data_IF_486227595909
#
_entry.id   IF_486227595909
#
_cell.length_a   1.000
_cell.length_b   1.000
_cell.length_c   1.000
_cell.angle_alpha   90.00
_cell.angle_beta   90.00
_cell.angle_gamma   90.00
#
_symmetry.space_group_name_H-M   'P 1'
#
loop_
_entity.id
_entity.type
_entity.pdbx_description
1 polymer ?
#
# COMPACT_ATOMS: atom_id res chain seq x y z
N UNK A 1 12.15 -11.30 -59.53
CA UNK A 1 11.83 -12.21 -58.37
C UNK A 1 12.93 -11.33 -57.65
N UNK A 2 11.58 -10.79 -56.10
CA UNK A 2 12.14 -10.61 -54.91
C UNK A 2 12.49 -11.58 -54.12
N UNK A 3 13.88 -12.60 -54.00
CA UNK A 3 14.10 -13.44 -53.37
C UNK A 3 13.55 -13.23 -51.44
N UNK A 4 12.49 -13.56 -51.52
CA UNK A 4 11.93 -13.63 -49.87
C UNK A 4 12.82 -14.62 -48.94
N UNK A 5 14.17 -14.60 -48.26
CA UNK A 5 14.51 -15.12 -47.19
C UNK A 5 13.69 -15.15 -46.17
N UNK A 6 12.81 -16.38 -46.17
CA UNK A 6 12.08 -17.05 -44.72
C UNK A 6 13.26 -16.88 -43.84
N UNK A 7 12.92 -16.22 -42.63
CA UNK A 7 13.65 -16.09 -41.64
C UNK A 7 13.21 -17.51 -41.39
N UNK A 8 14.19 -18.25 -40.88
CA UNK A 8 14.10 -19.46 -39.64
C UNK A 8 13.72 -19.34 -38.28
N UNK A 9 12.84 -20.06 -37.59
CA UNK A 9 12.08 -19.54 -36.62
C UNK A 9 13.77 -19.57 -35.84
N UNK A 10 13.30 -18.74 -34.62
CA UNK A 10 14.33 -18.42 -33.52
C UNK A 10 14.32 -20.10 -32.94
N UNK A 11 15.80 -20.25 -32.56
CA UNK A 11 15.89 -21.92 -31.81
C UNK A 11 16.43 -21.60 -30.69
N UNK A 12 16.25 -21.23 -28.91
CA UNK A 12 16.64 -21.46 -28.18
C UNK A 12 17.58 -21.89 -27.73
N UNK A 13 17.52 -23.45 -28.57
CA UNK A 13 18.66 -24.28 -28.31
C UNK A 13 20.33 -23.88 -28.63
N UNK A 14 20.15 -23.21 -29.59
CA UNK A 14 21.47 -22.91 -30.29
C UNK A 14 21.84 -21.80 -29.65
N UNK A 15 21.29 -21.04 -28.65
CA UNK A 15 21.74 -20.05 -27.74
C UNK A 15 22.00 -20.31 -26.46
N UNK A 16 22.25 -21.58 -26.11
CA UNK A 16 22.65 -22.45 -24.86
C UNK A 16 21.21 -22.43 -24.28
N UNK A 17 20.29 -21.73 -24.66
CA UNK A 17 18.90 -21.84 -23.35
C UNK A 17 18.73 -23.18 -22.69
N UNK A 18 18.47 -23.78 -21.81
CA UNK A 18 18.22 -24.84 -21.21
C UNK A 18 16.64 -24.82 -21.55
N UNK A 19 16.64 -26.50 -21.63
CA UNK A 19 14.74 -26.92 -21.90
C UNK A 19 14.45 -27.78 -21.35
N UNK A 20 15.44 -28.95 -20.56
CA UNK A 20 14.58 -29.87 -20.20
C UNK A 20 15.13 -29.31 -18.09
N UNK A 21 14.06 -29.46 -17.94
CA UNK A 21 13.99 -29.07 -16.27
C UNK A 21 12.92 -30.13 -15.70
N UNK A 22 13.45 -31.45 -16.21
CA UNK A 22 12.52 -32.59 -15.66
C UNK A 22 13.45 -32.84 -14.57
N UNK A 23 14.55 -32.30 -14.08
CA UNK A 23 15.49 -32.45 -12.65
C UNK A 23 16.32 -31.48 -12.48
N UNK A 24 15.36 -30.25 -12.57
CA UNK A 24 15.88 -29.03 -12.07
C UNK A 24 14.84 -27.89 -12.05
N UNK A 25 14.75 -27.17 -10.88
CA UNK A 25 13.88 -25.91 -10.88
C UNK A 25 13.66 -25.14 -12.48
N UNK A 26 12.56 -25.20 -12.31
CA UNK A 26 11.56 -24.43 -13.27
C UNK A 26 10.73 -23.13 -13.11
N UNK A 27 11.07 -22.38 -13.62
CA UNK A 27 10.03 -20.92 -13.38
C UNK A 27 8.89 -20.93 -13.05
N UNK A 28 7.81 -22.08 -12.87
CA UNK A 28 6.73 -22.43 -12.31
C UNK A 28 6.60 -23.17 -10.92
N UNK A 29 8.36 -23.53 -10.99
CA UNK A 29 8.04 -24.34 -9.57
C UNK A 29 8.44 -23.20 -8.84
N UNK A 30 9.53 -22.46 -8.95
CA UNK A 30 10.04 -21.29 -7.82
C UNK A 30 8.98 -20.06 -7.60
N UNK A 31 7.88 -20.10 -8.49
CA UNK A 31 6.92 -19.29 -8.51
C UNK A 31 5.78 -19.94 -7.62
N UNK A 32 5.79 -21.20 -7.52
CA UNK A 32 4.34 -21.85 -7.39
C UNK A 32 3.41 -21.21 -8.47
N UNK A 33 3.95 -21.00 -9.81
CA UNK A 33 2.82 -20.27 -10.81
C UNK A 33 1.37 -20.93 -11.01
N UNK A 34 0.94 -22.47 -11.17
CA UNK A 34 0.10 -23.10 -11.64
C UNK A 34 -0.85 -23.20 -9.68
N UNK A 35 -0.63 -23.08 -8.74
CA UNK A 35 -1.24 -22.47 -7.60
C UNK A 35 -1.74 -21.14 -7.66
N UNK A 36 -1.19 -20.08 -7.65
CA UNK A 36 -1.15 -18.39 -7.74
C UNK A 36 -3.00 -18.31 -9.46
N UNK A 37 -2.15 -19.20 -10.40
CA UNK A 37 -3.45 -19.19 -11.38
C UNK A 37 -4.24 -19.76 -11.20
N UNK A 38 -4.57 -21.30 -10.31
CA UNK A 38 -5.64 -21.39 -10.01
C UNK A 38 -6.61 -20.83 -8.78
N UNK A 39 -6.06 -20.16 -8.32
CA UNK A 39 -7.20 -19.37 -7.35
C UNK A 39 -8.33 -18.25 -7.55
N UNK A 40 -8.46 -18.57 -8.82
CA UNK A 40 -9.42 -17.39 -9.41
C UNK A 40 -10.70 -17.77 -9.73
N UNK A 41 -11.43 -17.98 -8.40
CA UNK A 41 -12.61 -19.07 -8.25
C UNK A 41 -14.37 -18.11 -8.85
N UNK A 42 -14.64 -17.81 -10.20
CA UNK A 42 -15.79 -17.10 -10.20
C UNK A 42 -17.29 -17.86 -9.77
N UNK A 43 -17.87 -16.97 -9.50
CA UNK A 43 -19.20 -17.74 -8.49
C UNK A 43 -20.30 -17.39 -9.79
N UNK A 44 -20.23 -16.60 -10.76
CA UNK A 44 -21.00 -16.39 -11.89
C UNK A 44 -20.70 -16.70 -13.55
N UNK A 45 -21.16 -16.65 -14.38
CA UNK A 45 -20.85 -16.51 -15.60
C UNK A 45 -20.48 -15.22 -16.11
N UNK A 46 -20.29 -13.79 -15.66
CA UNK A 46 -20.41 -12.98 -16.18
C UNK A 46 -18.83 -12.80 -16.33
N UNK A 47 -18.23 -12.58 -17.47
CA UNK A 47 -16.62 -12.44 -18.03
C UNK A 47 -15.64 -11.51 -17.17
N UNK A 48 -16.58 -10.31 -16.48
CA UNK A 48 -15.83 -9.62 -15.95
C UNK A 48 -15.63 -9.81 -13.92
N UNK A 49 -16.04 -10.82 -14.21
CA UNK A 49 -16.00 -11.35 -12.32
C UNK A 49 -14.70 -11.72 -12.28
N UNK A 50 -13.82 -11.99 -13.15
CA UNK A 50 -12.50 -12.46 -13.40
C UNK A 50 -11.75 -11.19 -13.05
N UNK A 51 -12.00 -10.50 -13.84
CA UNK A 51 -11.04 -8.69 -13.84
C UNK A 51 -11.12 -8.52 -12.04
N UNK A 52 -12.58 -8.43 -11.55
CA UNK A 52 -12.65 -8.35 -10.16
C UNK A 52 -12.01 -8.83 -9.20
N UNK A 53 -11.78 -10.00 -9.50
CA UNK A 53 -10.93 -11.13 -8.84
C UNK A 53 -9.34 -11.08 -8.86
N UNK A 54 -8.85 -10.58 -10.16
CA UNK A 54 -7.41 -10.71 -10.31
C UNK A 54 -7.21 -9.40 -9.65
N UNK A 55 -7.62 -8.32 -10.01
CA UNK A 55 -7.59 -6.86 -9.74
C UNK A 55 -7.30 -6.97 -7.82
N UNK A 56 -8.15 -7.59 -7.24
CA UNK A 56 -8.11 -7.28 -5.61
C UNK A 56 -6.91 -8.61 -5.57
N UNK A 57 -6.80 -9.67 -6.16
CA UNK A 57 -5.27 -10.28 -5.50
C UNK A 57 -4.34 -9.80 -6.03
N UNK A 58 -3.89 -8.85 -7.16
CA UNK A 58 -2.63 -8.67 -7.53
C UNK A 58 -2.49 -7.35 -6.38
N UNK A 59 -3.58 -6.40 -6.12
CA UNK A 59 -3.47 -6.03 -5.06
C UNK A 59 -3.03 -6.22 -3.68
N UNK A 60 -3.75 -7.58 -3.46
CA UNK A 60 -2.94 -7.75 -2.23
C UNK A 60 -1.68 -8.15 -2.20
N UNK A 61 -1.38 -8.87 -3.37
CA UNK A 61 0.36 -9.07 -3.58
C UNK A 61 0.91 -8.32 -3.42
N UNK A 62 0.93 -7.04 -3.74
CA UNK A 62 1.24 -5.81 -3.67
C UNK A 62 1.37 -5.45 -2.19
N UNK A 63 0.60 -5.13 -2.09
CA UNK A 63 0.33 -4.64 -0.19
C UNK A 63 1.35 -5.68 0.89
N UNK A 64 1.40 -7.08 0.31
CA UNK A 64 2.21 -7.94 0.92
C UNK A 64 3.16 -7.58 0.86
N UNK A 65 3.69 -6.85 -0.44
CA UNK A 65 5.38 -6.50 -0.59
C UNK A 65 5.55 -5.24 0.16
N UNK A 66 4.51 -4.16 -0.10
CA UNK A 66 4.31 -3.05 1.39
C UNK A 66 5.07 -3.59 2.67
N UNK A 67 4.25 -4.33 3.00
CA UNK A 67 4.54 -4.33 4.74
C UNK A 67 5.84 -5.92 4.54
N UNK A 68 6.52 -6.20 3.43
CA UNK A 68 7.48 -6.52 3.69
C UNK A 68 8.62 -5.70 3.70
N UNK A 69 8.80 -5.15 2.92
CA UNK A 69 9.63 -3.48 2.90
C UNK A 69 9.37 -2.78 3.91
N UNK A 70 8.29 -2.59 4.32
CA UNK A 70 8.01 -1.36 6.02
C UNK A 70 8.45 -2.60 6.74
N UNK A 71 8.72 -3.46 7.20
CA UNK A 71 9.27 -4.53 8.00
C UNK A 71 10.67 -3.60 8.12
N UNK A 72 11.50 -4.19 6.60
CA UNK A 72 12.85 -3.96 7.00
C UNK A 72 12.83 -2.33 6.76
N UNK A 73 12.00 -1.71 6.60
CA UNK A 73 12.73 -0.48 6.84
C UNK A 73 12.91 0.38 8.36
N UNK A 74 11.82 -0.47 9.21
CA UNK A 74 11.57 -0.09 10.64
C UNK A 74 12.73 -0.44 11.28
N UNK A 75 13.41 -1.89 10.96
CA UNK A 75 14.78 -2.43 11.35
C UNK A 75 16.05 -1.41 10.95
N UNK A 76 16.22 -1.09 9.68
CA UNK A 76 17.20 -0.42 9.51
C UNK A 76 17.07 0.92 10.02
N UNK A 77 15.48 1.74 10.42
CA UNK A 77 15.74 2.98 10.97
C UNK A 77 15.97 2.73 12.72
N UNK A 78 15.81 1.51 13.30
CA UNK A 78 15.88 1.38 14.83
C UNK A 78 17.54 0.99 14.62
N UNK A 79 18.55 0.57 13.86
CA UNK A 79 19.63 1.10 13.38
C UNK A 79 20.49 2.16 12.92
N UNK A 80 19.56 3.45 12.67
CA UNK A 80 19.94 4.81 12.47
C UNK A 80 20.40 4.38 10.87
N UNK A 81 20.14 3.30 10.20
CA UNK A 81 20.54 3.07 8.64
C UNK A 81 20.10 4.06 7.92
N UNK A 82 20.17 5.29 7.67
CA UNK A 82 18.87 5.99 6.78
C UNK A 82 19.49 5.64 5.30
N UNK A 83 20.15 5.55 4.65
CA UNK A 83 19.99 5.30 3.56
C UNK A 83 19.20 3.84 2.85
N UNK A 84 19.60 2.56 3.96
CA UNK A 84 18.89 1.32 3.65
C UNK A 84 17.36 1.90 3.74
N UNK A 85 16.64 2.75 4.90
CA UNK A 85 15.26 2.96 5.36
C UNK A 85 14.90 3.80 3.39
N UNK A 86 15.63 4.53 3.16
CA UNK A 86 15.17 5.25 2.09
C UNK A 86 15.16 4.56 1.08
N UNK A 87 15.94 3.86 0.66
CA UNK A 87 15.56 2.20 -0.52
C UNK A 87 14.67 1.73 -0.02
N UNK A 88 14.21 1.49 0.65
CA UNK A 88 13.05 0.60 0.94
C UNK A 88 11.63 1.37 0.63
N UNK A 89 11.50 2.77 1.39
CA UNK A 89 10.69 3.92 1.27
C UNK A 89 10.41 4.36 -0.06
N UNK A 90 11.62 3.93 -1.19
CA UNK A 90 11.41 4.55 -2.32
C UNK A 90 10.75 3.50 -3.04
N UNK A 91 11.17 1.95 -2.62
CA UNK A 91 10.81 0.83 -2.87
C UNK A 91 9.01 0.63 -2.89
N UNK A 92 8.53 1.33 -1.50
CA UNK A 92 7.49 1.04 -1.30
C UNK A 92 6.83 2.04 -2.14
N UNK A 93 7.09 3.45 -2.43
CA UNK A 93 6.22 4.77 -3.49
C UNK A 93 6.09 3.67 -4.53
N UNK A 94 7.19 3.57 -5.46
CA UNK A 94 6.81 2.31 -6.75
C UNK A 94 6.05 1.54 -6.56
N UNK A 95 5.55 0.67 -5.65
CA UNK A 95 4.87 -0.42 -5.23
C UNK A 95 3.30 0.50 -5.17
N UNK A 96 3.11 1.58 -4.73
CA UNK A 96 1.92 2.15 -4.38
C UNK A 96 1.65 2.77 -5.73
N UNK A 97 2.91 3.20 -6.60
CA UNK A 97 2.60 3.69 -8.12
C UNK A 97 2.16 2.67 -8.86
N UNK A 98 2.65 1.00 -9.08
CA UNK A 98 1.15 0.13 -9.15
C UNK A 98 0.24 -0.31 -8.93
N UNK A 99 -0.05 0.06 -7.43
CA UNK A 99 -1.27 -0.01 -7.00
C UNK A 99 -2.55 1.06 -7.56
N UNK A 100 -2.06 2.32 -7.82
CA UNK A 100 -2.28 3.32 -8.39
C UNK A 100 -2.53 3.12 -10.23
N UNK A 101 -1.84 2.33 -10.34
CA UNK A 101 -2.13 2.33 -12.24
C UNK A 101 -3.01 0.85 -12.38
N UNK A 102 -3.60 0.02 -11.45
CA UNK A 102 -4.06 -1.21 -11.78
C UNK A 102 -6.00 -0.24 -11.78
N UNK A 103 -6.21 0.72 -11.02
CA UNK A 103 -7.01 0.93 -11.21
C UNK A 103 -7.37 1.47 -12.47
N UNK A 104 -6.77 2.03 -13.51
CA UNK A 104 -7.31 2.41 -15.21
C UNK A 104 -7.61 0.72 -15.89
N UNK A 105 -7.29 -0.06 -15.26
CA UNK A 105 -7.58 -1.70 -16.13
C UNK A 105 -9.48 -1.47 -15.73
N UNK A 106 -9.73 -1.57 -14.03
CA UNK A 106 -10.63 -1.90 -13.12
C UNK A 106 -12.02 -1.01 -14.06
N UNK A 107 -11.42 0.38 -13.85
CA UNK A 107 -12.43 1.20 -14.23
C UNK A 107 -12.72 0.77 -15.94
N UNK A 108 -12.27 -0.17 -16.70
CA UNK A 108 -13.04 -0.24 -17.86
C UNK A 108 -13.75 -0.86 -17.59
N UNK A 109 -14.50 -1.12 -16.71
CA UNK A 109 -15.78 -2.36 -16.28
C UNK A 109 -16.70 -1.59 -16.46
N UNK A 110 -18.21 -1.68 -16.76
CA UNK A 110 -18.79 -0.44 -16.92
C UNK A 110 -20.41 -1.43 -15.47
N UNK A 111 -21.13 -0.29 -15.54
CA UNK A 111 -21.94 -0.28 -14.40
C UNK A 111 -23.17 -1.95 -14.43
N UNK A 112 -23.35 -1.99 -16.13
CA UNK A 112 -23.66 -3.54 -16.58
C UNK A 112 -23.15 -4.40 -16.36
N UNK A 113 -21.59 -4.33 -16.73
CA UNK A 113 -20.82 -5.92 -16.41
C UNK A 113 -20.91 -5.91 -14.55
N UNK A 114 -20.68 -4.97 -13.55
CA UNK A 114 -20.75 -5.07 -12.30
C UNK A 114 -21.59 -5.27 -12.21
N UNK A 115 -23.03 -5.09 -12.18
CA UNK A 115 -24.51 -6.05 -12.16
C UNK A 115 -24.95 -7.32 -12.08
N UNK A 116 -24.26 -8.01 -13.19
CA UNK A 116 -24.23 -9.15 -13.61
C UNK A 116 -23.60 -10.29 -12.57
N UNK A 117 -22.70 -9.73 -11.67
CA UNK A 117 -21.98 -10.40 -10.44
C UNK A 117 -21.81 -9.71 -9.35
N UNK A 118 -22.50 -8.76 -8.88
CA UNK A 118 -22.32 -7.88 -7.58
C UNK A 118 -23.08 -8.81 -6.64
N UNK A 119 -24.20 -9.55 -6.80
CA UNK A 119 -25.34 -10.10 -6.13
C UNK A 119 -24.54 -11.22 -5.38
N UNK A 120 -23.41 -11.89 -6.32
CA UNK A 120 -22.68 -13.15 -5.80
C UNK A 120 -21.34 -12.58 -4.79
N UNK A 121 -21.31 -11.96 -4.54
CA UNK A 121 -20.38 -10.85 -3.68
C UNK A 121 -20.80 -11.14 -2.26
N UNK A 122 -21.79 -11.08 -2.12
CA UNK A 122 -22.47 -11.15 -0.53
C UNK A 122 -21.97 -9.92 0.38
N UNK A 123 -21.50 -10.08 1.41
CA UNK A 123 -21.28 -8.99 2.13
C UNK A 123 -19.33 -9.27 1.82
N UNK A 124 -18.77 -8.96 0.79
CA UNK A 124 -16.96 -9.52 0.82
C UNK A 124 -17.24 -7.68 0.82
N UNK A 125 -16.09 -7.06 0.91
CA UNK A 125 -15.57 -5.84 0.57
C UNK A 125 -14.51 -5.47 0.79
N UNK A 126 -13.69 -4.81 -0.01
CA UNK A 126 -12.66 -4.76 0.19
C UNK A 126 -11.95 -3.61 1.50
N UNK A 127 -13.41 -3.13 2.06
CA UNK A 127 -13.20 -2.83 3.73
C UNK A 127 -12.46 -4.16 4.61
N UNK A 128 -12.59 -5.39 4.35
CA UNK A 128 -12.07 -6.23 5.10
C UNK A 128 -10.52 -6.66 4.67
N UNK A 129 -9.88 -5.72 4.02
CA UNK A 129 -8.14 -5.95 3.81
C UNK A 129 -7.79 -6.03 4.70
N UNK A 130 -7.41 -7.16 5.58
CA UNK A 130 -6.50 -6.53 6.80
C UNK A 130 -5.12 -5.87 6.40
N UNK A 131 -4.12 -6.38 4.97
CA UNK A 131 -3.10 -5.43 5.04
C UNK A 131 -3.41 -4.45 4.57
N UNK A 132 -4.20 -4.09 3.91
CA UNK A 132 -4.55 -2.54 4.06
C UNK A 132 -4.71 -1.79 5.07
N UNK A 133 -5.32 -2.31 6.28
CA UNK A 133 -5.43 -1.71 7.30
C UNK A 133 -3.82 -1.69 8.22
N UNK A 134 -3.18 -3.32 7.77
CA UNK A 134 -1.83 -2.54 8.38
C UNK A 134 -1.21 -1.77 7.80
N UNK A 135 -1.03 -1.83 6.88
CA UNK A 135 -0.18 -0.38 6.16
C UNK A 135 -0.83 0.89 7.02
N UNK A 136 -2.40 1.26 6.63
CA UNK A 136 -2.46 2.02 7.69
C UNK A 136 -2.25 1.94 9.03
N UNK A 137 -2.31 1.40 9.93
CA UNK A 137 -1.88 1.23 11.11
C UNK A 137 0.07 1.69 11.50
N UNK A 138 0.29 1.27 10.42
CA UNK A 138 2.67 1.31 9.98
C UNK A 138 2.18 2.70 10.06
N UNK A 139 1.41 3.49 8.88
CA UNK A 139 1.70 4.65 8.79
C UNK A 139 1.20 5.78 9.76
N UNK A 140 0.59 5.12 10.98
CA UNK A 140 -0.32 6.06 12.16
C UNK A 140 -1.46 6.57 11.98
N UNK A 141 -2.54 5.70 10.87
CA UNK A 141 -4.03 5.81 10.97
C UNK A 141 -4.18 4.73 11.77
N UNK A 142 -4.42 5.16 13.33
CA UNK A 142 -4.80 3.69 14.68
C UNK A 142 -6.01 3.61 14.78
N UNK A 143 -7.15 3.77 13.90
CA UNK A 143 -8.19 3.74 14.58
C UNK A 143 -8.58 2.29 14.57
N UNK A 144 -8.44 2.16 16.14
CA UNK A 144 -9.34 0.97 16.75
C UNK A 144 -10.04 0.12 16.57
N UNK A 145 -11.17 0.83 16.08
CA UNK A 145 -12.86 0.75 15.65
C UNK A 145 -12.80 -0.37 14.66
N UNK A 146 -11.54 -0.41 13.83
CA UNK A 146 -11.63 -1.30 12.33
C UNK A 146 -10.97 -2.60 12.71
N UNK A 147 -10.78 -3.06 14.34
CA UNK A 147 -10.44 -4.34 14.32
C UNK A 147 -11.74 -5.20 14.36
N UNK A 148 -12.70 -4.43 15.10
CA UNK A 148 -14.47 -5.53 14.73
C UNK A 148 -14.44 -6.17 13.46
N UNK A 149 -14.08 -5.54 12.28
CA UNK A 149 -14.08 -5.61 11.14
C UNK A 149 -13.59 -7.66 10.90
N UNK A 150 -12.49 -7.60 11.37
CA UNK A 150 -11.35 -8.99 11.47
C UNK A 150 -11.62 -9.65 12.69
N UNK A 151 -12.34 -9.53 13.32
CA UNK A 151 -12.61 -10.38 14.86
C UNK A 151 -13.42 -11.82 14.17
N UNK A 152 -13.65 -11.92 12.70
CA UNK A 152 -13.62 -13.60 12.31
C UNK A 152 -12.65 -14.04 11.45
N UNK A 153 -11.50 -13.66 11.70
CA UNK A 153 -10.50 -14.24 11.15
C UNK A 153 -9.48 -13.88 12.18
N UNK A 154 -9.01 -14.77 12.98
CA UNK A 154 -8.21 -14.20 14.55
C UNK A 154 -6.92 -14.20 14.03
N UNK A 155 -6.06 -14.75 13.41
CA UNK A 155 -4.70 -14.45 12.75
C UNK A 155 -4.34 -12.88 12.35
N UNK A 156 -5.43 -12.31 11.05
CA UNK A 156 -5.62 -11.64 10.87
C UNK A 156 -5.64 -10.11 12.00
N UNK A 157 -6.73 -10.43 12.72
CA UNK A 157 -6.87 -9.66 14.17
C UNK A 157 -6.16 -9.45 15.01
N UNK A 158 -5.18 -10.56 15.13
CA UNK A 158 -4.08 -10.55 16.19
C UNK A 158 -2.54 -9.99 15.62
N UNK A 159 -2.49 -10.31 14.64
CA UNK A 159 -1.65 -9.01 13.92
C UNK A 159 -1.73 -7.77 14.16
N UNK A 160 -2.83 -7.22 13.28
CA UNK A 160 -3.71 -6.08 13.61
C UNK A 160 -3.40 -5.00 15.26
N UNK A 161 -3.80 -6.30 15.90
CA UNK A 161 -3.91 -5.63 17.27
C UNK A 161 -2.13 -5.24 17.78
N UNK A 162 -1.70 -6.20 17.60
CA UNK A 162 -0.36 -6.35 18.25
C UNK A 162 0.82 -4.71 17.40
N UNK A 163 0.31 -4.61 16.21
CA UNK A 163 0.63 -3.50 15.53
C UNK A 163 0.06 -2.67 16.05
N UNK A 164 -1.01 -2.29 16.55
CA UNK A 164 -1.87 -1.10 17.11
C UNK A 164 -0.82 -0.59 18.45
N UNK A 165 -0.39 -1.95 19.09
CA UNK A 165 0.34 -1.92 20.67
C UNK A 165 1.80 -1.76 20.68
N UNK A 166 2.15 -1.25 19.31
CA UNK A 166 3.54 -0.76 19.43
C UNK A 166 3.59 0.70 18.51
N UNK A 167 4.83 1.31 18.94
CA UNK A 167 4.76 2.97 18.05
C UNK A 167 4.78 2.77 16.04
N UNK A 168 4.04 3.70 15.80
CA UNK A 168 3.77 3.84 13.72
C UNK A 168 5.11 3.85 13.65
N UNK A 169 5.64 4.04 11.99
CA UNK A 169 6.93 4.15 11.81
C UNK A 169 6.77 5.78 11.62
N UNK A 170 5.54 6.92 11.80
CA UNK A 170 5.89 7.83 11.96
C UNK A 170 6.46 8.42 13.19
N UNK A 171 6.20 7.78 14.42
CA UNK A 171 6.63 8.02 15.56
C UNK A 171 8.05 7.53 15.49
N UNK A 172 8.09 6.65 15.02
CA UNK A 172 9.81 6.39 15.02
C UNK A 172 10.66 7.01 14.46
N UNK A 173 10.01 7.80 13.61
CA UNK A 173 11.05 8.87 12.50
C UNK A 173 10.75 10.63 13.31
N UNK A 174 9.99 10.62 14.21
CA UNK A 174 9.82 11.68 14.99
C UNK A 174 10.79 11.34 16.58
N UNK A 175 11.16 10.35 16.90
CA UNK A 175 12.04 10.03 17.59
C UNK A 175 12.88 10.44 16.93
N UNK A 176 13.96 9.79 15.93
CA UNK A 176 14.94 10.10 15.51
C UNK A 176 15.13 11.49 15.05
N UNK A 177 13.88 12.42 14.26
CA UNK A 177 14.26 13.87 14.51
C UNK A 177 14.26 14.76 15.93
N UNK A 178 13.79 14.14 16.74
CA UNK A 178 14.04 14.80 18.09
C UNK A 178 15.42 14.48 18.88
N UNK A 179 15.92 13.02 18.58
CA UNK A 179 17.25 12.49 18.84
C UNK A 179 18.16 13.58 18.07
N UNK A 180 18.27 13.72 17.18
CA UNK A 180 19.17 14.96 15.96
C UNK A 180 19.43 15.78 16.46
N UNK A 181 18.17 16.73 16.84
CA UNK A 181 17.87 18.10 17.17
C UNK A 181 18.22 18.22 18.39
N UNK A 182 17.55 17.44 19.21
CA UNK A 182 17.59 17.93 20.70
C UNK A 182 18.51 17.10 21.50
N UNK A 183 19.19 16.17 20.92
CA UNK A 183 20.43 15.20 21.75
C UNK A 183 19.59 14.16 22.31
N UNK A 184 18.07 14.52 22.69
CA UNK A 184 17.41 13.50 23.94
C UNK A 184 15.95 12.52 22.63
N UNK A 185 16.81 11.33 22.60
CA UNK A 185 15.22 10.37 22.62
C UNK A 185 14.23 10.66 23.50
N UNK A 186 13.62 11.30 22.87
CA UNK A 186 12.27 11.55 23.44
C UNK A 186 11.58 10.05 23.71
N UNK A 187 11.26 9.77 25.16
CA UNK A 187 9.78 8.95 24.95
C UNK A 187 8.38 10.14 24.48
N UNK A 188 8.42 10.18 23.06
CA UNK A 188 7.41 11.56 22.72
C UNK A 188 6.33 11.29 23.01
N UNK A 189 5.56 12.17 23.90
CA UNK A 189 4.01 12.51 24.27
C UNK A 189 2.89 11.88 23.31
N UNK A 190 3.43 11.67 22.22
CA UNK A 190 2.86 11.12 20.81
C UNK A 190 2.00 9.74 21.20
N UNK A 191 2.15 9.15 21.54
CA UNK A 191 1.86 7.92 21.91
C UNK A 191 0.46 7.83 22.20
N UNK A 192 -0.22 7.92 22.10
CA UNK A 192 -1.74 7.61 22.00
C UNK A 192 -2.09 6.49 20.91
N UNK A 193 -1.38 4.92 21.40
CA UNK A 193 -1.83 3.77 20.60
C UNK A 193 -2.80 3.56 20.37
N UNK A 194 -3.59 3.84 19.95
CA UNK A 194 -5.07 3.19 19.17
C UNK A 194 -5.89 4.48 18.76
N UNK A 195 -5.27 5.39 18.30
CA UNK A 195 -6.33 6.78 18.02
C UNK A 195 -5.40 7.65 16.68
N UNK A 196 -5.95 7.73 16.21
CA UNK A 196 -5.11 8.43 14.68
C UNK A 196 -4.21 9.70 15.07
N UNK A 197 -3.10 9.91 14.68
CA UNK A 197 -2.14 10.83 14.75
C UNK A 197 -3.10 12.27 14.63
N UNK A 198 -2.69 13.05 15.30
CA UNK A 198 -3.07 14.51 15.16
C UNK A 198 -2.08 15.46 15.14
N UNK A 199 -2.25 16.84 14.36
CA UNK A 199 -0.98 18.08 13.93
C UNK A 199 -0.48 18.01 15.71
N UNK A 200 1.15 17.95 16.11
CA UNK A 200 1.50 18.50 16.80
C UNK A 200 2.57 20.23 16.13
N UNK A 201 2.50 20.57 17.11
CA UNK A 201 2.99 22.35 17.04
C UNK A 201 4.78 22.16 17.61
N UNK A 202 5.28 21.00 18.32
CA UNK A 202 6.27 20.90 18.63
C UNK A 202 7.32 20.19 17.44
N UNK A 203 6.36 19.24 16.85
CA UNK A 203 6.76 18.46 15.81
C UNK A 203 7.39 19.05 14.42
N UNK A 204 6.02 19.60 14.25
CA UNK A 204 6.01 20.88 13.28
C UNK A 204 7.57 21.53 12.89
N UNK A 205 7.42 22.39 14.48
CA UNK A 205 8.52 23.15 14.70
C UNK A 205 10.05 22.66 14.57
N UNK A 206 10.18 21.36 14.94
CA UNK A 206 11.54 20.59 14.28
C UNK A 206 11.46 20.08 12.94
N UNK A 207 10.25 19.78 12.30
CA UNK A 207 10.51 19.56 10.80
C UNK A 207 11.15 20.77 10.14
N UNK A 208 10.25 22.11 10.73
CA UNK A 208 10.72 23.27 10.11
C UNK A 208 12.37 23.85 10.13
N UNK A 209 12.96 23.22 11.53
CA UNK A 209 14.29 23.62 11.53
C UNK A 209 14.89 23.21 10.37
N UNK A 210 14.63 21.23 10.05
CA UNK A 210 15.29 20.83 9.51
C UNK A 210 15.06 21.55 7.97
N UNK A 211 13.93 21.66 7.17
CA UNK A 211 13.42 22.27 5.86
C UNK A 211 14.06 23.45 5.83
N UNK A 212 14.76 24.71 6.75
CA UNK A 212 15.11 26.16 7.29
C UNK A 212 16.80 25.84 6.83
N UNK A 213 17.51 24.50 7.33
CA UNK A 213 18.86 24.07 7.42
C UNK A 213 19.17 22.97 6.27
N UNK A 214 18.46 22.88 5.11
CA UNK A 214 18.54 21.51 4.64
C UNK A 214 20.13 21.22 4.14
N UNK A 215 20.72 21.65 4.23
CA UNK A 215 22.27 21.53 4.22
C UNK A 215 23.43 20.64 5.32
N UNK A 216 22.61 21.24 6.71
CA UNK A 216 22.93 20.46 7.62
C UNK A 216 21.82 19.33 7.99
N UNK A 217 20.81 19.24 7.80
CA UNK A 217 20.07 18.04 8.11
C UNK A 217 19.76 17.14 6.72
N UNK A 218 20.23 17.24 5.87
CA UNK A 218 19.90 16.44 4.43
C UNK A 218 18.87 15.71 4.74
N UNK A 219 19.58 14.52 5.36
CA UNK A 219 19.16 12.74 5.29
C UNK A 219 17.67 13.42 5.86
N UNK A 220 17.28 13.98 7.25
CA UNK A 220 16.66 13.83 7.71
C UNK A 220 15.28 15.16 6.54
N UNK A 221 15.59 15.39 5.88
CA UNK A 221 14.93 16.33 4.77
C UNK A 221 14.12 15.24 3.81
N UNK A 222 15.70 14.38 3.66
CA UNK A 222 15.38 13.09 2.48
C UNK A 222 14.23 12.59 2.82
N UNK A 223 14.42 11.95 4.10
CA UNK A 223 13.58 11.08 4.95
C UNK A 223 11.87 11.80 4.81
N UNK A 224 11.49 12.79 5.26
CA UNK A 224 10.83 13.64 4.82
C UNK A 224 9.75 14.01 3.60
N UNK A 225 10.81 14.19 3.00
CA UNK A 225 10.14 13.85 1.79
C UNK A 225 9.53 12.70 1.05
N UNK A 226 10.69 11.41 1.44
CA UNK A 226 10.33 10.19 1.36
C UNK A 226 8.80 9.73 1.98
N UNK A 227 8.35 10.23 2.71
CA UNK A 227 6.94 9.85 3.76
C UNK A 227 6.07 10.53 2.93
N UNK A 228 6.32 11.67 2.66
CA UNK A 228 5.44 12.78 1.84
C UNK A 228 4.94 12.14 0.06
N UNK A 229 6.31 11.39 -0.27
CA UNK A 229 5.89 10.65 -1.74
C UNK A 229 4.69 10.13 -1.19
N UNK A 230 5.06 8.98 -0.10
CA UNK A 230 4.34 7.54 0.42
C UNK A 230 2.68 8.39 0.67
N UNK A 231 2.88 8.99 1.21
CA UNK A 231 1.15 9.82 1.26
C UNK A 231 0.80 10.30 0.29
N UNK A 232 1.39 10.96 -0.60
CA UNK A 232 0.41 11.09 -1.93
C UNK A 232 0.46 10.50 -2.48
N UNK A 233 1.24 9.43 -3.09
CA UNK A 233 0.87 8.06 -3.76
C UNK A 233 -0.40 7.41 -3.04
N UNK A 234 -0.22 7.41 -1.82
CA UNK A 234 -1.45 6.65 -0.61
C UNK A 234 -3.01 7.60 -0.82
N UNK A 235 -2.81 9.00 -0.82
CA UNK A 235 -3.86 9.71 -1.18
C UNK A 235 -4.20 9.37 -2.88
N UNK A 236 -3.54 9.60 -4.01
CA UNK A 236 -3.93 9.43 -5.12
C UNK A 236 -4.39 7.76 -5.39
N UNK A 237 -4.26 7.24 -4.61
CA UNK A 237 -4.71 5.86 -4.14
C UNK A 237 -6.43 5.51 -3.86
N UNK A 238 -6.95 6.39 -2.50
CA UNK A 238 -7.67 6.40 -2.18
C UNK A 238 -8.59 7.45 -3.06
N UNK A 239 -8.10 8.57 -3.83
CA UNK A 239 -8.97 9.31 -4.82
C UNK A 239 -9.59 7.84 -6.05
N UNK A 240 -8.70 7.72 -6.30
CA UNK A 240 -8.79 6.73 -7.06
C UNK A 240 -9.90 5.28 -7.10
N UNK A 241 -9.86 5.55 -6.28
CA UNK A 241 -10.79 3.89 -4.99
C UNK A 241 -11.84 5.08 -5.39
N UNK A 242 -12.28 6.14 -4.97
CA UNK A 242 -13.30 6.71 -4.88
C UNK A 242 -14.03 6.78 -6.20
N UNK A 243 -13.21 7.54 -7.22
CA UNK A 243 -13.83 7.84 -8.21
C UNK A 243 -13.95 6.64 -9.09
N UNK A 244 -13.24 5.76 -9.50
CA UNK A 244 -13.93 4.00 -9.55
C UNK A 244 -15.55 3.36 -9.21
N UNK A 245 -15.46 3.85 -7.91
CA UNK A 245 -16.45 3.41 -7.36
C UNK A 245 -17.79 3.98 -7.61
N UNK A 246 -17.53 5.60 -7.79
CA UNK A 246 -18.31 6.41 -8.05
C UNK A 246 -18.93 6.08 -9.97
N UNK A 247 -17.89 5.71 -10.96
CA UNK A 247 -17.85 5.01 -11.94
C UNK A 247 -18.80 3.99 -12.41
N UNK A 248 -18.28 2.92 -10.96
CA UNK A 248 -18.89 1.53 -11.49
C UNK A 248 -20.13 1.01 -10.88
N UNK A 249 -20.10 1.28 -9.61
CA UNK A 249 -21.02 1.13 -8.27
C UNK A 249 -22.01 2.76 -8.42
N UNK A 250 -22.03 3.65 -8.33
CA UNK A 250 -22.46 4.93 -8.14
C UNK A 250 -22.82 5.00 -7.00
N UNK A 251 -23.67 5.71 -6.37
CA UNK A 251 -24.06 6.24 -4.78
C UNK A 251 -24.74 5.07 -4.30
N UNK A 252 -24.68 3.77 -4.77
CA UNK A 252 -25.42 2.44 -4.08
C UNK A 252 -24.27 2.38 -2.21
N UNK A 253 -24.78 1.65 -1.62
CA UNK A 253 -24.51 0.92 -0.26
C UNK A 253 -23.13 0.02 -0.89
N UNK A 254 -22.10 -0.04 -0.11
CA UNK A 254 -21.19 -1.08 -0.48
C UNK A 254 -21.09 -2.45 -0.18
N UNK A 255 -21.09 -3.45 -0.65
CA UNK A 255 -21.16 -4.80 -0.05
C UNK A 255 -21.05 -5.43 1.28
N UNK A 256 -20.15 -4.69 1.74
CA UNK A 256 -19.48 -4.88 3.10
C UNK A 256 -20.51 -3.91 3.76
N UNK A 257 -21.35 -3.11 3.73
CA UNK A 257 -22.78 -2.44 4.54
C UNK A 257 -21.87 -1.01 4.67
N UNK A 258 -20.97 -0.54 4.26
CA UNK A 258 -20.38 1.06 4.45
C UNK A 258 -21.63 2.01 3.82
N UNK A 259 -21.76 2.98 3.93
CA UNK A 259 -22.31 3.97 3.07
C UNK A 259 -21.95 4.10 1.57
N UNK A 260 -20.92 3.58 1.36
CA UNK A 260 -19.90 3.53 -0.23
C UNK A 260 -19.26 5.14 -0.04
N UNK A 261 -19.24 5.23 -1.70
CA UNK A 261 -18.60 6.81 -1.76
C UNK A 261 -18.90 7.74 -0.54
N UNK A 262 -19.77 7.88 0.14
CA UNK A 262 -19.44 8.72 1.21
C UNK A 262 -18.61 8.38 2.53
N UNK A 263 -18.62 7.33 2.67
CA UNK A 263 -17.48 6.87 3.79
C UNK A 263 -15.82 7.07 2.91
N UNK A 264 -15.82 6.65 1.56
CA UNK A 264 -14.61 6.87 0.78
C UNK A 264 -14.03 7.94 0.87
N UNK A 265 -15.24 9.43 0.86
CA UNK A 265 -14.80 10.48 0.71
C UNK A 265 -14.28 10.80 1.73
N UNK A 266 -15.13 10.61 3.08
CA UNK A 266 -14.22 10.79 4.57
C UNK A 266 -12.65 10.16 4.38
N UNK A 267 -12.44 9.35 3.75
CA UNK A 267 -11.44 9.11 3.51
C UNK A 267 -10.46 9.11 3.32
N UNK A 268 -10.62 10.58 2.57
CA UNK A 268 -9.50 11.42 2.00
C UNK A 268 -8.80 12.47 2.50
N UNK A 269 -9.64 12.47 3.76
CA UNK A 269 -9.39 14.07 4.98
C UNK A 269 -8.45 13.28 5.57
N UNK A 270 -8.15 12.06 5.62
CA UNK A 270 -6.99 11.52 6.56
C UNK A 270 -5.68 11.50 6.30
N UNK A 271 -5.13 12.37 7.04
CA UNK A 271 -3.47 12.80 6.76
C UNK A 271 -2.79 11.46 7.66
N UNK A 272 -1.51 11.14 6.92
CA UNK A 272 -0.40 10.15 7.85
C UNK A 272 0.43 11.30 8.47
N UNK A 273 1.19 12.43 7.81
CA UNK A 273 1.82 12.73 8.28
C UNK A 273 1.79 14.19 8.30
N UNK A 274 0.56 14.66 8.88
CA UNK A 274 0.23 16.13 9.12
C UNK A 274 0.97 17.10 9.28
N UNK A 275 1.99 16.90 9.88
CA UNK A 275 3.08 17.82 10.52
C UNK A 275 3.80 17.93 8.88
N UNK A 276 4.32 17.43 8.42
CA UNK A 276 5.16 17.61 6.52
C UNK A 276 3.96 18.13 5.85
N UNK A 277 3.03 18.62 5.92
CA UNK A 277 2.09 18.82 5.05
C UNK A 277 1.53 20.30 5.41
N UNK A 278 1.13 20.48 6.77
CA UNK A 278 0.91 22.10 7.33
C UNK A 278 2.08 22.68 6.94
N UNK A 279 3.00 22.12 7.62
CA UNK A 279 4.56 23.19 7.59
C UNK A 279 4.58 23.81 5.88
N UNK A 280 4.40 23.29 4.85
CA UNK A 280 4.33 23.70 4.01
C UNK A 280 3.88 24.62 3.70
N UNK A 281 2.72 25.60 4.26
CA UNK A 281 2.38 26.47 4.49
C UNK A 281 2.78 28.02 5.43
N UNK A 282 3.79 27.25 5.81
CA UNK A 282 4.78 28.09 6.86
C UNK A 282 6.30 28.36 6.40
N UNK A 283 6.54 27.52 5.21
CA UNK A 283 7.82 27.89 4.69
C UNK A 283 7.96 29.41 3.37
#
# INVERSE_FOLDING_TARGET
QRNIMTKKPFNPTTDGAQTDFSKKMSYGDYLHIDTILDQQHCLSEAHDEMLFIIQHQTSELWMKQVLHEMKAARRALELEDLPNTMKMLSRVSRILEQLNNQWDVLRTMTPADYTQFRDTLGMSSGFQSYQYRMIEYIFGNRNANMLKSHEHTPDAYNKLKEELARTSFYDEVVGLLFKVLDGNSIKTPLLQLDVPHEPNAEIMARWKIVYENIGEYWSLYELAEKLVDIEDYFRRWRFNHVTTVERVIGFKRGTGGTSGVQYLRRMLEVELFPELWHLRGEL
#
